data_IF_631907863030
#
_entry.id   IF_631907863030
#
_cell.length_a   1.000
_cell.length_b   1.000
_cell.length_c   1.000
_cell.angle_alpha   90.00
_cell.angle_beta   90.00
_cell.angle_gamma   90.00
#
_symmetry.space_group_name_H-M   'P 1'
#
loop_
_entity.id
_entity.type
_entity.pdbx_description
1 polymer ?
#
# COMPACT_ATOMS: atom_id res chain seq x y z
N UNK A 1 -17.63 -6.13 -21.48
CA UNK A 1 -16.55 -5.14 -21.98
C UNK A 1 -16.30 -5.06 -19.88
N UNK A 2 -15.21 -6.15 -19.52
CA UNK A 2 -15.06 -6.51 -18.29
C UNK A 2 -13.53 -5.86 -18.39
N UNK A 3 -13.46 -4.03 -17.84
CA UNK A 3 -12.35 -3.84 -17.54
C UNK A 3 -11.75 -4.12 -16.09
N UNK A 4 -10.46 -3.83 -15.63
CA UNK A 4 -10.04 -4.31 -14.03
C UNK A 4 -10.61 -2.75 -13.61
N UNK A 5 -11.33 -3.20 -12.34
CA UNK A 5 -12.00 -2.00 -12.00
C UNK A 5 -10.92 -1.25 -11.12
N UNK A 6 -10.41 -0.86 -11.37
CA UNK A 6 -9.20 0.14 -10.91
C UNK A 6 -9.33 1.06 -10.08
N UNK A 7 -10.41 1.50 -10.20
CA UNK A 7 -11.66 2.55 -9.23
C UNK A 7 -11.58 2.25 -8.02
N UNK A 8 -12.35 0.47 -7.49
CA UNK A 8 -12.45 -0.23 -6.57
C UNK A 8 -11.10 -0.25 -6.18
N UNK A 9 -10.48 -0.77 -6.40
CA UNK A 9 -8.59 -0.84 -6.05
C UNK A 9 -8.17 0.77 -5.24
N UNK A 10 -8.34 1.96 -6.16
CA UNK A 10 -8.14 2.96 -5.08
C UNK A 10 -9.16 3.37 -3.93
N UNK A 11 -10.35 3.34 -4.41
CA UNK A 11 -11.42 3.08 -3.55
C UNK A 11 -10.48 2.52 -1.80
N UNK A 12 -10.37 1.16 -1.83
CA UNK A 12 -9.74 0.43 -0.65
C UNK A 12 -8.30 0.84 0.19
N UNK A 13 -7.43 1.69 -0.93
CA UNK A 13 -6.25 1.99 -0.93
C UNK A 13 -6.23 3.47 0.03
N UNK A 14 -7.19 4.59 -0.48
CA UNK A 14 -7.23 5.28 0.29
C UNK A 14 -8.68 5.26 1.36
N UNK A 15 -9.19 4.48 1.89
CA UNK A 15 -9.61 3.91 3.20
C UNK A 15 -8.95 3.46 3.51
N UNK A 16 -7.79 2.92 3.39
CA UNK A 16 -6.64 1.85 4.27
C UNK A 16 -5.72 3.16 4.60
N UNK A 17 -4.77 3.76 3.68
CA UNK A 17 -4.47 5.44 4.00
C UNK A 17 -5.02 6.11 5.01
N UNK A 18 -6.45 6.51 5.02
CA UNK A 18 -7.50 6.88 6.17
C UNK A 18 -7.22 6.43 7.53
N UNK A 19 -7.50 5.19 7.66
CA UNK A 19 -7.16 4.74 8.82
C UNK A 19 -5.71 4.46 9.60
N UNK A 20 -4.77 4.82 8.76
CA UNK A 20 -3.31 5.12 8.66
C UNK A 20 -3.43 6.50 9.29
N UNK A 21 -3.33 7.38 8.83
CA UNK A 21 -3.68 8.67 9.78
C UNK A 21 -4.54 8.31 10.42
N UNK A 22 -5.56 7.92 10.58
CA UNK A 22 -6.36 8.05 12.30
C UNK A 22 -5.03 7.15 13.00
N UNK A 23 -4.42 5.81 13.14
CA UNK A 23 -3.40 5.91 14.15
C UNK A 23 -2.51 6.61 14.48
N UNK A 24 -1.62 7.07 13.35
CA UNK A 24 -0.74 8.25 13.54
C UNK A 24 -1.40 9.29 14.50
N UNK A 25 -2.80 9.70 14.18
CA UNK A 25 -3.05 11.43 15.14
C UNK A 25 -3.32 10.39 16.06
N UNK A 26 -3.90 9.95 16.71
CA UNK A 26 -4.27 8.47 17.52
C UNK A 26 -2.72 8.74 18.73
N UNK A 27 -2.05 8.26 17.99
CA UNK A 27 -0.24 7.57 18.64
C UNK A 27 0.17 9.09 18.59
N UNK A 28 0.09 10.34 17.96
CA UNK A 28 0.87 11.26 18.26
C UNK A 28 -0.02 12.20 19.77
N UNK A 29 -1.16 12.01 19.61
CA UNK A 29 -1.96 13.15 20.82
C UNK A 29 -1.29 12.14 21.70
N UNK A 30 -1.27 10.90 21.99
CA UNK A 30 -1.12 10.01 23.10
C UNK A 30 0.40 10.75 23.76
N UNK A 31 1.24 10.52 22.82
CA UNK A 31 3.08 10.72 23.18
C UNK A 31 2.61 12.33 23.56
N UNK A 32 1.85 13.53 23.41
CA UNK A 32 2.10 14.56 23.56
C UNK A 32 1.35 14.65 25.13
N UNK A 33 -0.03 13.52 25.56
CA UNK A 33 -0.66 13.46 26.63
C UNK A 33 0.73 13.05 27.43
N UNK A 34 1.47 12.20 27.32
CA UNK A 34 2.38 11.32 28.32
C UNK A 34 3.61 12.28 28.54
N UNK A 35 4.31 13.38 27.28
CA UNK A 35 4.90 14.04 27.87
C UNK A 35 4.80 15.00 28.69
N UNK A 36 3.35 15.48 28.92
CA UNK A 36 2.31 16.75 29.86
C UNK A 36 2.55 15.88 31.04
N UNK A 37 2.33 14.58 31.15
CA UNK A 37 2.15 13.88 32.13
C UNK A 37 3.49 13.74 33.09
N UNK A 38 4.60 13.70 32.06
CA UNK A 38 5.77 13.47 32.44
C UNK A 38 6.58 14.73 33.26
N UNK A 39 6.32 15.76 32.35
CA UNK A 39 6.90 17.04 32.69
C UNK A 39 5.98 17.96 33.82
N UNK A 40 5.01 17.75 34.61
CA UNK A 40 4.27 17.91 35.83
C UNK A 40 5.39 17.75 36.92
N UNK A 41 5.54 19.06 37.28
CA UNK A 41 5.98 18.75 38.78
C UNK A 41 5.23 18.64 39.64
N UNK A 42 3.77 18.66 40.00
CA UNK A 42 2.50 18.31 40.36
C UNK A 42 2.11 17.41 41.18
N UNK A 43 3.00 16.33 40.45
CA UNK A 43 2.35 14.78 40.54
C UNK A 43 3.74 13.78 41.32
N UNK A 44 3.43 13.17 42.21
CA UNK A 44 4.28 11.97 42.37
C UNK A 44 4.80 10.78 41.81
N UNK A 45 5.46 10.43 41.54
CA UNK A 45 6.53 9.65 40.43
C UNK A 45 5.44 8.33 40.37
N UNK A 46 4.90 7.92 41.70
CA UNK A 46 3.81 6.66 41.50
C UNK A 46 2.53 6.93 40.64
N UNK A 47 2.25 8.27 41.08
CA UNK A 47 0.68 8.57 40.01
C UNK A 47 0.99 8.81 38.72
N UNK A 48 2.18 9.49 38.54
CA UNK A 48 2.50 9.82 36.63
C UNK A 48 2.40 7.92 35.72
N UNK A 49 2.99 7.09 36.86
CA UNK A 49 3.86 6.00 36.71
C UNK A 49 2.06 5.28 36.19
N UNK A 50 0.90 5.30 37.16
CA UNK A 50 -0.29 5.13 36.60
C UNK A 50 -1.04 5.97 35.78
N UNK A 51 -0.82 6.99 35.58
CA UNK A 51 -1.27 7.95 34.52
C UNK A 51 -1.15 7.39 33.24
N UNK A 52 0.51 7.09 33.14
CA UNK A 52 1.30 6.78 31.75
C UNK A 52 0.87 5.37 31.59
N UNK A 53 0.29 4.17 32.57
CA UNK A 53 0.02 3.25 32.03
C UNK A 53 -1.26 3.23 31.50
N UNK A 54 -2.35 3.83 32.51
CA UNK A 54 -3.91 3.99 31.64
C UNK A 54 -3.76 4.52 30.41
N UNK A 55 -3.41 5.42 30.02
CA UNK A 55 -2.76 6.58 28.85
C UNK A 55 -2.29 5.54 28.05
N UNK A 56 -1.53 4.43 27.76
CA UNK A 56 -0.83 3.26 27.21
C UNK A 56 -2.30 2.35 26.66
N UNK A 57 -2.97 1.83 28.01
CA UNK A 57 -3.91 0.55 27.83
C UNK A 57 -5.39 1.40 26.87
N UNK A 58 -5.45 2.90 27.38
CA UNK A 58 -6.66 3.99 26.19
C UNK A 58 -6.13 3.93 25.08
N UNK A 59 -4.88 4.21 24.49
CA UNK A 59 -4.70 3.81 23.29
C UNK A 59 -4.55 2.62 22.22
N UNK A 60 -4.06 1.50 23.37
CA UNK A 60 -4.24 0.74 22.49
C UNK A 60 -5.84 0.03 22.05
N UNK A 61 -6.55 0.47 23.16
CA UNK A 61 -8.04 0.26 23.24
C UNK A 61 -8.47 0.80 21.50
N UNK A 62 -8.50 2.12 21.71
CA UNK A 62 -8.45 3.28 20.44
C UNK A 62 -8.07 2.17 18.96
N UNK A 63 -6.80 2.09 19.13
CA UNK A 63 -6.25 1.92 17.88
C UNK A 63 -6.60 0.78 17.50
N UNK A 64 -7.11 -0.51 18.43
CA UNK A 64 -7.86 -1.65 18.24
C UNK A 64 -9.10 -1.17 17.09
N UNK A 65 -9.78 -0.39 16.99
CA UNK A 65 -10.40 -0.64 15.93
C UNK A 65 -10.31 -0.25 14.90
N UNK A 66 -9.66 0.55 14.97
CA UNK A 66 -9.03 1.25 13.46
C UNK A 66 -7.72 -0.03 12.73
N UNK A 67 -6.92 -1.04 13.63
CA UNK A 67 -6.43 -1.78 13.22
C UNK A 67 -7.23 -2.98 12.60
N UNK A 68 -8.70 -3.06 13.25
CA UNK A 68 -9.45 -3.87 12.76
C UNK A 68 -10.06 -3.34 11.48
N UNK A 69 -10.31 -1.91 11.30
CA UNK A 69 -11.26 -1.23 9.84
C UNK A 69 -9.66 -1.74 8.73
N UNK A 70 -8.76 -1.52 9.20
CA UNK A 70 -7.24 -1.47 8.39
C UNK A 70 -7.14 -3.16 7.80
N UNK A 71 -7.31 -3.80 8.65
CA UNK A 71 -7.49 -5.50 7.98
C UNK A 71 -8.59 -5.99 7.30
N UNK A 72 -10.30 -5.39 8.00
CA UNK A 72 -11.16 -5.24 6.40
C UNK A 72 -10.68 -5.39 5.54
N UNK A 73 -10.27 -3.47 5.47
CA UNK A 73 -10.45 -2.79 3.87
C UNK A 73 -9.30 -3.39 3.17
N UNK A 74 -8.14 -4.38 4.09
CA UNK A 74 -6.87 -4.82 3.17
C UNK A 74 -7.67 -6.33 2.78
N UNK A 75 -8.98 -7.21 3.13
CA UNK A 75 -9.40 -8.08 3.19
C UNK A 75 -10.02 -7.69 1.39
N UNK A 76 -10.86 -6.79 1.42
CA UNK A 76 -11.63 -6.43 0.28
C UNK A 76 -10.82 -5.76 -0.84
N UNK A 77 -9.63 -4.41 -0.40
CA UNK A 77 -9.03 -5.06 -1.34
C UNK A 77 -8.39 -6.37 -2.33
N UNK A 78 -7.88 -6.98 -1.69
CA UNK A 78 -7.52 -8.23 -2.08
C UNK A 78 -8.62 -9.16 -2.66
N UNK A 79 -9.71 -9.34 -2.69
CA UNK A 79 -10.88 -9.84 -3.41
C UNK A 79 -10.87 -8.80 -4.66
N UNK A 80 -10.51 -7.58 -4.40
CA UNK A 80 -10.82 -6.88 -6.11
C UNK A 80 -9.75 -7.11 -6.69
N UNK A 81 -8.70 -7.12 -6.17
CA UNK A 81 -7.18 -7.29 -6.66
C UNK A 81 -7.46 -9.19 -7.73
N UNK A 82 -7.99 -10.20 -6.77
CA UNK A 82 -8.09 -11.35 -7.55
C UNK A 82 -9.36 -10.85 -8.44
N UNK A 83 -10.50 -10.76 -8.08
CA UNK A 83 -11.51 -10.24 -9.17
C UNK A 83 -10.45 -9.53 -10.21
N UNK A 84 -9.90 -8.76 -10.51
CA UNK A 84 -9.29 -7.77 -11.74
C UNK A 84 -8.21 -9.03 -12.48
N UNK A 85 -7.49 -10.29 -11.46
CA UNK A 85 -6.64 -10.87 -12.56
C UNK A 85 -7.23 -12.09 -13.25
N UNK A 86 -8.63 -12.47 -13.07
CA UNK A 86 -10.38 -13.24 -13.96
C UNK A 86 -10.78 -12.61 -14.84
N UNK A 87 -10.38 -11.22 -15.19
CA UNK A 87 -11.79 -10.45 -15.77
C UNK A 87 -11.42 -10.48 -17.44
N UNK A 88 -9.95 -11.01 -17.84
CA UNK A 88 -9.88 -10.08 -19.05
C UNK A 88 -10.42 -10.89 -20.37
N UNK A 89 -11.23 -9.93 -21.13
CA UNK A 89 -11.68 -10.72 -22.30
C UNK A 89 -10.92 -11.02 -23.78
N UNK A 90 -10.17 -11.82 -23.97
CA UNK A 90 -9.09 -11.76 -25.39
C UNK A 90 -9.85 -11.71 -26.26
N UNK A 91 -10.80 -11.53 -26.21
CA UNK A 91 -11.79 -11.14 -27.84
C UNK A 91 -11.48 -9.45 -28.21
N UNK A 92 -10.87 -8.58 -26.88
CA UNK A 92 -10.74 -7.46 -27.11
C UNK A 92 -9.91 -7.11 -28.53
N UNK A 93 -10.65 -6.20 -28.99
CA UNK A 93 -9.57 -5.99 -30.59
C UNK A 93 -8.24 -4.98 -30.01
N UNK A 94 -8.62 -4.00 -29.00
CA UNK A 94 -6.55 -3.52 -28.82
C UNK A 94 -6.15 -4.57 -28.43
N UNK A 95 -6.63 -5.43 -27.84
CA UNK A 95 -5.56 -6.83 -27.13
C UNK A 95 -5.05 -7.97 -28.58
N UNK A 96 -5.66 -7.97 -29.50
CA UNK A 96 -5.82 -8.25 -30.92
C UNK A 96 -5.19 -7.62 -31.42
N UNK A 97 -5.11 -6.31 -31.72
CA UNK A 97 -3.95 -5.57 -32.25
C UNK A 97 -2.40 -5.25 -31.59
N UNK A 98 -1.99 -5.38 -30.85
CA UNK A 98 -1.28 -5.82 -30.20
C UNK A 98 -0.59 -7.24 -29.92
N UNK A 99 -1.10 -7.81 -29.77
CA UNK A 99 -0.50 -8.80 -30.14
C UNK A 99 -0.32 -8.96 -31.97
N UNK A 100 -0.90 -8.30 -32.38
CA UNK A 100 -0.84 -8.94 -34.04
C UNK A 100 0.63 -7.70 -34.31
N UNK A 101 0.43 -6.92 -33.78
CA UNK A 101 2.05 -5.95 -33.88
C UNK A 101 3.28 -6.49 -33.27
N UNK A 102 2.75 -6.98 -31.99
CA UNK A 102 4.07 -8.04 -31.61
C UNK A 102 4.46 -8.91 -32.26
N UNK A 103 3.93 -9.88 -32.96
CA UNK A 103 3.88 -11.18 -33.44
C UNK A 103 4.76 -10.22 -35.07
N UNK A 104 4.27 -9.73 -35.95
CA UNK A 104 4.34 -9.58 -37.28
C UNK A 104 6.01 -8.61 -37.28
N UNK A 105 6.69 -7.99 -36.08
CA UNK A 105 7.74 -7.17 -36.14
C UNK A 105 8.64 -8.78 -35.77
N UNK A 106 10.13 -8.41 -37.12
CA UNK A 106 10.87 -9.03 -36.58
C UNK A 106 12.10 -8.94 -35.51
N UNK A 107 11.77 -7.62 -35.53
CA UNK A 107 12.92 -7.11 -34.47
C UNK A 107 11.84 -6.74 -33.40
N UNK A 108 12.64 -6.56 -31.79
CA UNK A 108 11.59 -5.78 -31.04
C UNK A 108 11.10 -4.53 -31.01
N UNK A 109 9.88 -3.72 -31.12
CA UNK A 109 9.66 -2.86 -30.62
C UNK A 109 10.42 -2.27 -30.12
N UNK A 110 10.54 -0.56 -30.68
CA UNK A 110 10.82 0.61 -29.61
C UNK A 110 10.60 0.31 -28.14
N UNK A 111 11.59 1.03 -27.53
CA UNK A 111 11.22 1.46 -25.92
C UNK A 111 9.99 1.85 -25.60
N UNK A 112 9.84 2.91 -26.14
CA UNK A 112 8.37 3.96 -25.82
C UNK A 112 7.03 2.89 -26.26
N UNK A 113 7.21 2.36 -27.64
CA UNK A 113 6.08 1.12 -27.96
C UNK A 113 5.81 0.30 -26.86
N UNK A 114 6.64 -0.15 -26.57
CA UNK A 114 6.62 -1.61 -25.64
C UNK A 114 5.97 -1.16 -24.39
N UNK A 115 6.54 0.55 -23.78
CA UNK A 115 6.35 0.80 -22.56
C UNK A 115 4.79 1.11 -22.83
N UNK A 116 4.01 2.07 -23.71
CA UNK A 116 2.99 2.08 -23.97
C UNK A 116 2.21 1.70 -24.21
N UNK A 117 2.08 0.30 -24.43
CA UNK A 117 1.36 -1.35 -24.49
C UNK A 117 1.31 -1.71 -23.41
N UNK A 118 3.29 -2.03 -22.71
CA UNK A 118 2.69 -2.43 -21.45
C UNK A 118 1.52 -1.39 -20.27
N UNK A 119 1.92 -0.46 -20.18
CA UNK A 119 1.00 0.95 -19.35
C UNK A 119 -0.41 0.64 -19.44
N UNK A 120 -0.83 0.34 -20.93
CA UNK A 120 -2.29 -0.10 -21.34
C UNK A 120 -3.30 -0.55 -20.66
N UNK A 121 -2.07 -2.07 -20.33
CA UNK A 121 -2.65 -3.36 -19.70
C UNK A 121 -2.74 -2.98 -18.04
N UNK A 122 -1.85 -1.85 -17.43
CA UNK A 122 -1.72 -2.20 -15.80
C UNK A 122 -2.91 -2.57 -15.23
N UNK A 123 -2.74 -3.68 -14.04
CA UNK A 123 -3.69 -4.36 -13.40
C UNK A 123 -4.44 -5.54 -14.53
N UNK A 124 -3.51 -5.59 -15.73
CA UNK A 124 -4.63 -6.83 -16.23
C UNK A 124 -3.04 -7.85 -16.24
N UNK A 125 -3.14 -9.13 -15.05
CA UNK A 125 -1.94 -9.77 -15.35
C UNK A 125 -1.84 -10.87 -16.59
N UNK A 126 -2.61 -11.67 -16.43
CA UNK A 126 -2.95 -12.50 -17.80
C UNK A 126 -2.82 -11.67 -19.26
N UNK A 127 -2.85 -10.45 -19.37
CA UNK A 127 -3.09 -10.09 -20.39
C UNK A 127 -1.44 -9.40 -20.65
N UNK A 128 -0.83 -9.03 -19.31
CA UNK A 128 0.69 -8.27 -20.11
C UNK A 128 1.60 -10.14 -19.94
N UNK A 129 1.33 -11.19 -19.37
CA UNK A 129 1.57 -12.18 -19.53
C UNK A 129 1.34 -12.87 -21.24
N UNK A 130 0.36 -12.89 -21.44
CA UNK A 130 -0.10 -13.34 -22.70
C UNK A 130 0.71 -12.69 -23.72
N UNK A 131 0.99 -11.20 -23.86
CA UNK A 131 1.80 -9.98 -24.40
C UNK A 131 2.93 -10.62 -24.20
N UNK A 132 3.85 -10.87 -22.94
CA UNK A 132 5.10 -10.96 -23.10
C UNK A 132 5.55 -12.35 -23.82
N UNK A 133 4.66 -13.67 -23.65
CA UNK A 133 4.45 -14.96 -24.64
C UNK A 133 4.96 -14.91 -25.93
N UNK A 134 4.04 -13.51 -26.60
CA UNK A 134 4.41 -13.47 -27.70
C UNK A 134 5.59 -12.53 -28.07
N UNK A 135 5.94 -11.65 -27.56
CA UNK A 135 6.78 -10.59 -27.62
C UNK A 135 8.71 -11.42 -27.46
N UNK A 136 9.47 -10.57 -28.36
CA UNK A 136 10.76 -10.78 -28.24
C UNK A 136 11.69 -10.22 -27.64
N UNK A 137 12.72 -10.73 -27.41
CA UNK A 137 13.57 -10.56 -26.27
C UNK A 137 13.54 -9.71 -25.03
N UNK A 138 14.41 -8.10 -25.64
CA UNK A 138 13.82 -6.91 -24.63
C UNK A 138 12.50 -6.87 -24.42
N UNK A 139 11.79 -6.78 -24.87
CA UNK A 139 10.17 -6.49 -24.59
C UNK A 139 9.28 -7.62 -23.87
N UNK A 140 9.79 -8.86 -23.95
CA UNK A 140 9.29 -9.61 -23.51
C UNK A 140 9.96 -9.23 -21.79
N UNK A 141 10.99 -8.95 -21.43
CA UNK A 141 11.51 -8.55 -19.96
C UNK A 141 10.59 -7.34 -19.68
N UNK A 142 10.25 -6.20 -20.25
CA UNK A 142 9.21 -5.20 -19.94
C UNK A 142 7.96 -5.42 -19.52
N UNK A 143 7.87 -6.45 -20.66
CA UNK A 143 6.14 -6.67 -20.05
C UNK A 143 6.14 -7.43 -18.94
N UNK A 144 7.31 -8.39 -18.50
CA UNK A 144 7.14 -9.12 -17.57
C UNK A 144 7.55 -7.82 -16.29
N UNK A 145 8.35 -7.21 -16.06
CA UNK A 145 8.24 -6.79 -15.47
C UNK A 145 7.00 -5.47 -15.15
N UNK A 146 6.06 -5.35 -15.81
CA UNK A 146 4.57 -4.95 -15.08
C UNK A 146 3.71 -5.66 -14.50
N UNK A 147 4.31 -6.96 -14.91
CA UNK A 147 2.98 -8.08 -14.51
C UNK A 147 2.80 -7.67 -12.59
N UNK A 148 1.72 -7.11 -12.45
CA UNK A 148 1.25 -7.19 -11.06
C UNK A 148 1.03 -8.63 -10.41
N UNK A 149 1.59 -9.54 -9.22
CA UNK A 149 1.59 -10.35 -8.65
C UNK A 149 0.84 -10.34 -7.57
N UNK A 150 -0.96 -10.14 -7.79
CA UNK A 150 -1.48 -10.28 -6.11
C UNK A 150 -1.04 -11.15 -5.28
N UNK A 151 -1.26 -12.13 -5.93
CA UNK A 151 -0.76 -12.99 -4.36
C UNK A 151 0.39 -12.77 -3.51
N UNK A 152 1.62 -12.36 -4.00
CA UNK A 152 2.69 -11.99 -3.47
C UNK A 152 2.87 -10.61 -2.93
N UNK A 153 2.53 -10.06 -3.28
CA UNK A 153 2.02 -8.38 -2.95
C UNK A 153 0.76 -8.14 -1.79
N UNK A 154 -0.15 -9.37 -1.94
CA UNK A 154 -1.03 -9.43 -0.95
C UNK A 154 -0.33 -10.11 0.20
N UNK A 155 0.71 -11.22 0.21
CA UNK A 155 0.64 -11.54 1.17
C UNK A 155 2.01 -10.34 2.27
N UNK A 156 2.80 -9.77 1.59
CA UNK A 156 3.52 -8.71 2.05
C UNK A 156 2.80 -7.92 2.43
N UNK A 157 1.58 -7.18 2.28
CA UNK A 157 0.92 -5.98 2.78
C UNK A 157 0.64 -6.60 3.71
N UNK A 158 -0.05 -8.03 4.17
CA UNK A 158 -0.34 -8.26 5.48
C UNK A 158 0.02 -8.68 6.83
N UNK A 159 1.07 -9.34 5.73
CA UNK A 159 2.83 -9.21 6.93
C UNK A 159 3.26 -8.18 7.63
N UNK A 160 3.18 -6.60 6.91
CA UNK A 160 3.01 -5.48 7.31
C UNK A 160 1.69 -5.12 8.22
N UNK A 161 1.08 -5.51 7.52
CA UNK A 161 -0.21 -4.91 8.60
C UNK A 161 -0.42 -5.76 9.98
N UNK A 162 -0.19 -7.04 9.56
CA UNK A 162 -0.22 -7.85 11.27
C UNK A 162 1.21 -7.44 12.22
N UNK A 163 2.30 -7.46 11.35
CA UNK A 163 3.45 -6.21 12.75
C UNK A 163 3.32 -5.49 13.07
N UNK A 164 2.29 -4.13 12.15
CA UNK A 164 1.80 -3.22 12.67
C UNK A 164 0.99 -3.38 14.37
N UNK A 165 -0.55 -4.24 14.06
CA UNK A 165 -1.36 -4.73 14.95
C UNK A 165 -0.32 -5.31 15.94
N UNK A 166 0.13 -6.38 16.15
CA UNK A 166 1.01 -7.11 17.36
C UNK A 166 2.06 -6.42 17.50
N UNK A 167 2.86 -5.47 17.27
CA UNK A 167 3.86 -4.46 18.04
C UNK A 167 3.00 -3.19 18.16
N UNK A 168 1.96 -2.93 18.42
CA UNK A 168 1.58 -1.95 18.35
C UNK A 168 1.99 -1.53 20.00
N UNK A 169 1.71 -0.03 20.48
CA UNK A 169 2.48 1.12 19.35
C UNK A 169 3.60 1.46 19.15
N UNK A 170 4.37 0.75 19.16
CA UNK A 170 5.69 0.68 18.87
C UNK A 170 6.23 0.46 17.51
N UNK A 171 5.40 -0.62 16.91
CA UNK A 171 5.81 -0.53 15.30
C UNK A 171 5.09 0.70 14.51
N UNK A 172 4.20 1.37 15.10
CA UNK A 172 3.92 2.50 14.41
C UNK A 172 4.66 3.36 12.94
N UNK A 173 5.95 2.86 13.41
CA UNK A 173 7.40 3.23 12.11
C UNK A 173 7.37 2.46 11.37
N UNK A 174 6.63 1.07 11.33
CA UNK A 174 6.15 0.66 9.72
C UNK A 174 5.40 1.18 9.21
N UNK A 175 4.62 2.45 9.68
CA UNK A 175 3.68 2.88 8.48
C UNK A 175 3.77 3.46 6.96
N UNK A 176 5.20 4.05 7.19
CA UNK A 176 5.36 4.37 6.22
C UNK A 176 5.95 3.66 4.87
N UNK A 177 5.97 2.25 5.56
CA UNK A 177 6.22 1.38 4.64
C UNK A 177 5.09 0.56 4.09
N UNK A 178 4.39 0.35 4.90
CA UNK A 178 2.60 0.11 4.31
C UNK A 178 1.91 0.98 3.67
N UNK A 179 2.26 2.26 3.34
CA UNK A 179 2.29 3.52 2.83
C UNK A 179 2.73 3.23 1.42
N UNK A 180 3.28 2.82 1.37
CA UNK A 180 4.41 2.66 0.03
C UNK A 180 4.01 1.69 -0.88
N UNK A 181 3.97 0.53 -0.34
CA UNK A 181 3.15 -0.42 -0.56
C UNK A 181 1.78 -0.55 -0.96
N UNK A 182 1.07 0.10 -0.28
CA UNK A 182 -0.10 0.29 -1.25
C UNK A 182 -0.03 1.31 -2.20
N UNK A 183 0.98 2.83 -2.17
CA UNK A 183 0.78 3.12 -3.55
C UNK A 183 1.57 2.62 -5.25
N UNK A 184 2.69 1.40 -4.24
CA UNK A 184 3.15 0.63 -5.49
C UNK A 184 1.83 -0.22 -5.66
N UNK A 185 0.67 -0.64 -5.39
CA UNK A 185 -0.54 -1.58 -5.62
C UNK A 185 -1.16 -0.78 -6.62
N UNK A 186 -1.20 0.41 -6.18
CA UNK A 186 -2.36 1.10 -6.93
C UNK A 186 -1.64 2.26 -8.35
N UNK A 187 -0.38 2.01 -8.41
CA UNK A 187 0.08 2.35 -9.52
C UNK A 187 0.96 0.77 -10.31
N UNK A 188 0.57 -0.05 -9.72
CA UNK A 188 0.75 -1.45 -10.64
C UNK A 188 -0.87 -2.16 -11.33
N UNK A 189 -1.58 -1.08 -10.57
CA UNK A 189 -3.30 -1.28 -11.21
C UNK A 189 -3.50 -0.03 -12.28
N UNK A 190 -2.81 0.67 -12.71
CA UNK A 190 -2.59 1.83 -13.22
C UNK A 190 -3.12 2.82 -12.80
N UNK A 191 -3.37 3.27 -11.59
CA UNK A 191 -4.29 4.29 -10.59
C UNK A 191 -3.11 5.18 -10.10
N UNK A 192 -3.16 6.16 -10.38
CA UNK A 192 -2.17 7.28 -9.79
C UNK A 192 -2.94 8.19 -8.53
N UNK A 193 -2.74 8.03 -6.62
CA UNK A 193 -3.24 8.64 -5.90
C UNK A 193 -2.41 10.05 -5.95
N UNK A 194 -3.66 11.01 -5.57
CA UNK A 194 -3.17 12.01 -5.38
C UNK A 194 -2.09 12.67 -4.50
N UNK A 195 -1.77 13.64 -3.91
CA UNK A 195 -1.89 13.65 -2.54
C UNK A 195 -2.37 13.90 -1.52
N UNK A 196 -3.66 14.27 -1.81
CA UNK A 196 -4.80 13.87 -0.99
C UNK A 196 -4.93 12.63 0.03
N UNK A 197 -4.88 11.77 -1.36
CA UNK A 197 -5.14 10.33 -1.58
C UNK A 197 -4.43 9.53 -0.75
N UNK A 198 -2.88 10.38 -0.66
CA UNK A 198 -1.65 9.83 0.46
C UNK A 198 -1.21 10.51 1.60
N UNK A 199 -1.95 11.18 1.89
CA UNK A 199 -1.64 12.56 3.10
C UNK A 199 -1.71 11.92 4.16
N UNK A 200 -0.89 11.51 4.85
CA UNK A 200 -1.04 10.83 6.67
C UNK A 200 -1.13 11.62 7.43
N UNK A 201 -1.42 13.18 7.42
CA UNK A 201 -1.14 14.61 7.97
C UNK A 201 -0.12 14.74 9.01
N UNK A 202 0.33 15.87 9.82
CA UNK A 202 1.69 16.25 10.52
C UNK A 202 2.48 15.44 11.12
N UNK A 203 1.66 14.22 11.62
CA UNK A 203 2.43 13.52 12.47
C UNK A 203 3.17 12.49 11.50
N UNK A 204 2.90 12.63 10.44
CA UNK A 204 3.70 11.37 9.78
C UNK A 204 4.90 11.61 9.82
N UNK A 205 5.57 12.70 9.47
CA UNK A 205 6.59 13.38 9.89
C UNK A 205 7.61 12.65 10.82
N UNK A 206 7.05 13.15 12.07
CA UNK A 206 7.40 12.30 13.15
C UNK A 206 7.99 11.30 13.29
N UNK A 207 7.08 10.18 12.49
CA UNK A 207 7.52 9.11 12.66
C UNK A 207 8.17 8.37 11.40
N UNK A 208 8.33 9.41 10.26
CA UNK A 208 9.37 9.34 9.60
C UNK A 208 10.98 9.56 10.34
N UNK A 209 10.97 10.27 11.03
CA UNK A 209 11.95 10.93 11.57
C UNK A 209 12.56 9.97 12.95
N UNK A 210 11.58 9.56 13.81
CA UNK A 210 11.40 8.39 14.27
C UNK A 210 12.36 6.84 13.78
N UNK A 211 11.49 6.48 12.55
CA UNK A 211 12.18 5.53 11.75
C UNK A 211 13.62 5.40 11.57
N UNK A 212 13.95 6.73 11.22
CA UNK A 212 15.52 7.29 11.04
C UNK A 212 16.49 7.63 12.12
N UNK A 213 16.24 7.34 13.14
CA UNK A 213 16.48 7.02 14.33
C UNK A 213 17.16 5.89 14.65
N UNK A 214 15.84 5.00 15.09
CA UNK A 214 15.69 3.78 15.17
C UNK A 214 17.31 2.99 13.83
N UNK A 215 16.78 3.58 12.77
CA UNK A 215 17.79 3.18 11.99
C UNK A 215 19.17 3.00 12.02
N UNK A 216 19.42 4.27 12.81
CA UNK A 216 20.60 4.71 13.16
C UNK A 216 21.34 4.07 14.39
N UNK A 217 20.36 3.59 15.03
CA UNK A 217 20.42 3.20 16.87
C UNK A 217 20.25 4.36 17.50
N UNK A 218 20.05 4.93 17.77
CA UNK A 218 19.66 6.20 18.17
C UNK A 218 18.12 6.19 19.18
N UNK A 219 18.20 5.74 20.22
CA UNK A 219 16.95 5.35 21.32
C UNK A 219 16.77 6.78 21.64
#
# INVERSE_FOLDING_TARGET
MNKVDTKAVREKIVDMMGELRKIITLYISNNEKAAAIEESTAFSRVYKDEQLARLKETLKGEARTRLDSLQRNYEKLVEVLKANDSVYDFSDPEFTACVALLSATDQPLQMETISGIAKKFLGHRQVLLALAEVAKETNKVVLKKKVFNTEAEAEKLQQSIISLDIGFPESVISIPSIRAELIGIARACGEELTEKDTDLGTGYQDIMNSQIRVAMGLN
#
